data_IF_109883588180
#
_entry.id   IF_109883588180
#
_cell.length_a   1.000
_cell.length_b   1.000
_cell.length_c   1.000
_cell.angle_alpha   90.00
_cell.angle_beta   90.00
_cell.angle_gamma   90.00
#
_symmetry.space_group_name_H-M   'P 1'
#
loop_
_entity.id
_entity.type
_entity.pdbx_description
1 polymer ?
#
# COMPACT_ATOMS: atom_id res chain seq x y z
N UNK A 1 -5.80 -6.09 19.19
CA UNK A 1 -7.56 -4.96 19.39
C UNK A 1 -6.78 -3.74 19.42
N UNK A 2 -6.41 -3.13 20.27
CA UNK A 2 -5.75 -2.13 20.03
C UNK A 2 -4.44 -1.57 19.04
N UNK A 3 -3.70 -2.59 18.51
CA UNK A 3 -3.18 -2.38 17.15
C UNK A 3 -4.11 -2.07 16.26
N UNK A 4 -5.30 -2.93 15.67
CA UNK A 4 -5.84 -2.23 14.55
C UNK A 4 -6.64 -1.33 14.41
N UNK A 5 -6.83 -1.00 15.72
CA UNK A 5 -7.16 0.32 16.18
C UNK A 5 -6.79 1.70 15.81
N UNK A 6 -4.97 1.48 16.19
CA UNK A 6 -3.89 2.55 15.63
C UNK A 6 -4.29 2.16 14.15
N UNK A 7 -3.86 1.21 13.77
CA UNK A 7 -3.91 1.34 12.18
C UNK A 7 -4.92 1.89 10.99
N UNK A 8 -6.43 1.86 11.66
CA UNK A 8 -7.51 2.25 10.92
C UNK A 8 -7.88 3.63 11.55
N UNK A 9 -7.05 4.30 12.89
CA UNK A 9 -6.84 5.68 12.92
C UNK A 9 -6.01 6.80 12.18
N UNK A 10 -4.86 5.35 11.79
CA UNK A 10 -3.91 6.39 10.95
C UNK A 10 -4.49 6.15 9.64
N UNK A 11 -5.05 5.33 8.75
CA UNK A 11 -5.40 5.45 7.60
C UNK A 11 -6.94 6.48 7.18
N UNK A 12 -7.82 6.55 8.46
CA UNK A 12 -8.31 7.59 8.19
C UNK A 12 -7.69 8.92 8.54
N UNK A 13 -7.15 9.16 9.26
CA UNK A 13 -6.21 10.42 9.38
C UNK A 13 -5.58 10.69 7.96
N UNK A 14 -4.73 9.91 7.03
CA UNK A 14 -4.21 9.92 6.05
C UNK A 14 -5.24 10.49 4.81
N UNK A 15 -6.63 9.73 4.81
CA UNK A 15 -7.66 9.90 3.70
C UNK A 15 -7.61 11.19 4.36
N UNK A 16 -8.33 11.37 5.46
CA UNK A 16 -8.56 13.12 5.65
C UNK A 16 -7.72 13.93 5.10
N UNK A 17 -6.46 14.27 5.31
CA UNK A 17 -5.04 14.83 4.72
C UNK A 17 -5.67 14.80 3.49
N UNK A 18 -5.86 13.57 2.22
CA UNK A 18 -5.81 13.79 0.93
C UNK A 18 -7.21 14.30 0.50
N UNK A 19 -7.88 14.17 1.02
CA UNK A 19 -9.22 14.58 0.91
C UNK A 19 -9.48 16.33 1.45
N UNK A 20 -8.48 16.96 2.33
CA UNK A 20 -8.35 18.28 2.00
C UNK A 20 -7.47 18.69 1.04
N UNK A 21 -6.37 17.98 0.64
CA UNK A 21 -5.51 18.38 -0.57
C UNK A 21 -6.49 18.10 -1.84
N UNK A 22 -6.99 17.13 -2.10
CA UNK A 22 -7.83 17.17 -3.40
C UNK A 22 -9.14 18.74 -3.73
N UNK A 23 -9.69 18.53 -1.86
CA UNK A 23 -10.86 19.52 -2.07
C UNK A 23 -10.12 21.08 -2.32
N UNK A 24 -8.64 21.11 -2.06
CA UNK A 24 -8.10 22.42 -2.17
C UNK A 24 -8.10 22.09 -3.48
N UNK A 25 -7.43 21.62 -4.73
CA UNK A 25 -7.32 21.37 -5.93
C UNK A 25 -8.54 21.59 -6.55
N UNK A 26 -9.79 21.23 -6.32
CA UNK A 26 -10.84 21.59 -6.96
C UNK A 26 -11.15 22.98 -6.64
N UNK A 27 -11.11 23.50 -5.59
CA UNK A 27 -11.90 24.95 -5.25
C UNK A 27 -10.35 25.57 -6.25
N UNK A 28 -9.15 25.86 -6.44
CA UNK A 28 -8.76 26.50 -7.64
C UNK A 28 -8.68 26.09 -8.78
N UNK A 29 -9.08 25.13 -8.86
CA UNK A 29 -9.36 24.65 -10.17
C UNK A 29 -11.22 24.98 -11.12
N UNK A 30 -12.28 25.17 -9.74
CA UNK A 30 -13.53 26.04 -10.24
C UNK A 30 -12.82 27.13 -10.64
N UNK A 31 -12.69 28.27 -9.42
CA UNK A 31 -12.14 29.41 -9.23
C UNK A 31 -11.37 29.66 -10.77
N UNK A 32 -10.66 29.24 -11.00
CA UNK A 32 -10.25 29.30 -12.05
C UNK A 32 -11.48 29.53 -13.69
N UNK A 33 -12.16 27.99 -13.39
CA UNK A 33 -13.22 28.30 -14.56
C UNK A 33 -14.03 29.22 -14.25
N UNK A 34 -13.78 29.64 -13.20
CA UNK A 34 -15.04 31.27 -12.92
C UNK A 34 -14.32 32.19 -13.53
N UNK A 35 -12.93 32.50 -13.35
CA UNK A 35 -12.62 33.79 -14.06
C UNK A 35 -12.06 33.37 -15.25
N UNK A 36 -12.21 32.56 -16.06
CA UNK A 36 -12.12 32.68 -17.53
C UNK A 36 -13.40 31.95 -18.07
N UNK A 37 -14.41 32.62 -17.61
CA UNK A 37 -15.71 32.42 -17.79
C UNK A 37 -16.08 33.00 -19.41
N UNK A 38 -15.52 34.52 -19.42
CA UNK A 38 -15.37 35.13 -20.25
C UNK A 38 -14.94 34.73 -21.76
N UNK A 39 -14.10 34.12 -21.89
CA UNK A 39 -13.19 33.25 -22.88
C UNK A 39 -13.47 31.63 -23.26
N UNK A 40 -14.31 31.19 -22.55
CA UNK A 40 -14.66 29.98 -22.46
C UNK A 40 -15.85 29.58 -22.91
N UNK A 41 -16.51 29.03 -23.73
CA UNK A 41 -17.61 28.20 -24.06
C UNK A 41 -17.95 27.41 -22.98
N UNK A 42 -19.43 27.66 -22.14
CA UNK A 42 -20.35 26.89 -21.56
C UNK A 42 -19.84 25.56 -21.30
N UNK A 43 -20.12 24.80 -22.69
CA UNK A 43 -19.39 23.22 -22.62
C UNK A 43 -18.75 23.02 -22.34
N UNK A 44 -17.01 23.66 -22.56
CA UNK A 44 -16.00 23.37 -22.15
C UNK A 44 -15.50 23.58 -20.78
N UNK A 45 -16.27 24.54 -20.16
CA UNK A 45 -16.27 24.37 -18.62
C UNK A 45 -16.83 23.31 -17.77
N UNK A 46 -17.98 23.03 -18.37
CA UNK A 46 -19.06 21.93 -17.74
C UNK A 46 -17.63 20.51 -17.95
N UNK A 47 -17.61 20.49 -18.67
CA UNK A 47 -16.61 19.49 -19.26
C UNK A 47 -15.55 19.58 -18.30
N UNK A 48 -14.55 20.52 -18.39
CA UNK A 48 -13.32 20.39 -16.90
C UNK A 48 -13.62 20.43 -15.78
N UNK A 49 -15.18 21.06 -15.82
CA UNK A 49 -16.11 20.80 -13.92
C UNK A 49 -15.70 19.74 -13.91
N UNK A 50 -16.67 18.80 -14.70
CA UNK A 50 -17.07 17.11 -14.82
C UNK A 50 -15.59 16.28 -14.21
N UNK A 51 -14.29 16.60 -15.13
CA UNK A 51 -13.13 16.03 -15.16
C UNK A 51 -12.23 16.22 -13.60
N UNK A 52 -12.03 17.40 -13.45
CA UNK A 52 -11.68 17.79 -12.13
C UNK A 52 -12.04 17.51 -10.80
N UNK A 53 -13.83 16.52 -10.77
CA UNK A 53 -14.36 15.81 -9.72
C UNK A 53 -14.29 14.63 -9.78
N UNK A 54 -14.15 13.70 -11.40
CA UNK A 54 -14.07 12.66 -11.47
C UNK A 54 -12.37 12.20 -11.00
N UNK A 55 -11.51 13.37 -10.96
CA UNK A 55 -9.80 12.88 -11.24
C UNK A 55 -9.67 13.39 -9.91
N UNK A 56 -10.30 14.27 -8.85
CA UNK A 56 -10.24 14.14 -7.24
C UNK A 56 -10.62 12.80 -6.90
N UNK A 57 -11.43 12.18 -7.02
CA UNK A 57 -11.75 11.07 -6.69
C UNK A 57 -11.08 9.77 -7.07
N UNK A 58 -10.57 9.65 -7.79
CA UNK A 58 -9.49 8.22 -8.62
C UNK A 58 -8.53 8.54 -8.15
N UNK A 59 -7.77 10.14 -7.68
CA UNK A 59 -6.55 10.29 -7.09
C UNK A 59 -6.54 9.51 -5.35
N UNK A 60 -7.48 9.97 -4.62
CA UNK A 60 -7.63 9.51 -3.46
C UNK A 60 -8.06 7.81 -3.30
N UNK A 61 -8.15 7.16 -4.44
CA UNK A 61 -8.63 5.42 -4.33
C UNK A 61 -7.51 4.96 -4.89
N UNK A 62 -6.41 5.70 -5.53
CA UNK A 62 -5.44 5.36 -6.13
C UNK A 62 -4.23 5.55 -5.11
N UNK A 63 -3.96 6.54 -4.12
CA UNK A 63 -3.13 6.54 -3.27
C UNK A 63 -3.56 5.71 -2.49
N UNK A 64 -4.54 5.66 -1.71
CA UNK A 64 -4.85 4.44 -0.92
C UNK A 64 -4.59 2.80 -1.21
N UNK A 65 -4.47 2.56 -2.55
CA UNK A 65 -4.33 1.47 -2.89
C UNK A 65 -2.98 1.05 -3.01
N UNK A 66 -2.07 2.32 -3.26
CA UNK A 66 -0.73 2.12 -3.28
C UNK A 66 -0.07 1.71 -1.60
N UNK A 67 -0.70 2.68 -0.94
CA UNK A 67 -0.31 2.14 0.40
C UNK A 67 -0.84 0.72 0.87
N UNK A 68 -1.80 0.74 0.36
CA UNK A 68 -1.96 -1.06 1.12
C UNK A 68 -0.96 -1.88 -0.02
N UNK A 69 -1.06 -1.38 -0.97
CA UNK A 69 0.04 -2.32 -1.85
C UNK A 69 1.55 -2.57 -1.31
N UNK A 70 1.97 -1.19 -0.63
CA UNK A 70 3.28 -1.39 -0.11
C UNK A 70 3.19 -2.24 1.21
N UNK A 71 2.41 -1.76 2.16
CA UNK A 71 1.92 -2.71 2.64
C UNK A 71 2.22 -4.13 3.03
N UNK A 72 1.37 -4.26 1.69
CA UNK A 72 1.47 -6.18 1.24
C UNK A 72 2.47 -6.96 0.59
N UNK A 73 3.50 -5.86 0.24
CA UNK A 73 4.80 -6.40 0.00
C UNK A 73 5.83 -6.68 0.85
N UNK A 74 5.64 -6.49 1.81
CA UNK A 74 6.58 -7.21 3.11
C UNK A 74 6.30 -8.73 2.88
N UNK A 75 5.36 -8.87 2.82
CA UNK A 75 5.09 -10.25 2.68
C UNK A 75 6.47 -11.40 1.53
N UNK A 76 6.32 -10.91 -0.09
CA UNK A 76 7.15 -11.86 -0.77
C UNK A 76 8.43 -10.75 -0.26
N UNK A 77 8.79 -9.61 0.21
CA UNK A 77 10.41 -9.12 0.46
C UNK A 77 10.72 -10.64 1.74
N UNK A 78 9.72 -11.01 2.63
CA UNK A 78 10.11 -11.90 3.96
C UNK A 78 10.49 -12.98 3.35
N UNK A 79 9.46 -13.68 2.67
CA UNK A 79 9.55 -15.13 1.60
C UNK A 79 11.04 -14.93 1.09
N UNK A 80 10.97 -13.96 0.39
CA UNK A 80 12.98 -13.73 -0.07
C UNK A 80 13.89 -13.75 0.32
N UNK A 81 13.95 -13.53 1.80
CA UNK A 81 14.69 -13.21 2.82
C UNK A 81 15.03 -14.56 3.38
N UNK A 82 14.08 -14.83 3.50
CA UNK A 82 13.84 -16.65 3.95
C UNK A 82 14.35 -17.75 3.25
N UNK A 83 14.83 -17.37 1.75
CA UNK A 83 14.88 -18.45 0.78
C UNK A 83 16.70 -17.89 1.03
N UNK A 84 17.77 -17.26 1.37
CA UNK A 84 18.48 -16.55 1.44
C UNK A 84 19.53 -16.88 2.34
N UNK A 85 19.01 -17.11 3.59
CA UNK A 85 19.25 -17.68 4.82
C UNK A 85 20.33 -18.69 4.81
N UNK A 86 21.40 -18.25 5.43
CA UNK A 86 22.44 -19.47 5.44
C UNK A 86 21.60 -21.16 5.64
N UNK A 87 21.39 -22.34 5.16
CA UNK A 87 21.01 -23.41 4.88
C UNK A 87 21.36 -24.38 6.03
N UNK A 88 20.50 -24.95 7.29
CA UNK A 88 20.74 -25.78 7.97
C UNK A 88 21.67 -26.77 7.47
N UNK A 89 22.84 -27.64 7.83
CA UNK A 89 23.38 -29.03 7.71
C UNK A 89 22.15 -29.49 7.02
N UNK A 90 22.36 -30.50 6.30
CA UNK A 90 21.41 -32.05 5.49
C UNK A 90 21.31 -32.79 6.02
N UNK A 91 20.05 -32.75 6.63
CA UNK A 91 18.95 -33.76 7.62
C UNK A 91 19.49 -35.06 8.01
N UNK A 92 19.91 -35.59 6.89
CA UNK A 92 20.88 -36.88 6.83
C UNK A 92 22.14 -36.65 5.76
N UNK A 93 23.25 -36.88 6.68
CA UNK A 93 24.65 -36.83 6.46
C UNK A 93 25.04 -38.61 5.73
N UNK A 94 25.47 -39.00 4.91
CA UNK A 94 25.72 -40.49 4.64
C UNK A 94 26.96 -40.21 4.95
N UNK A 95 26.71 -41.35 6.32
CA UNK A 95 27.91 -41.32 7.29
C UNK A 95 28.54 -40.90 8.54
N UNK A 96 26.74 -40.25 8.68
CA UNK A 96 27.17 -39.22 10.30
C UNK A 96 27.15 -39.99 11.31
N UNK A 97 26.33 -41.22 10.96
CA UNK A 97 26.27 -42.19 12.32
C UNK A 97 26.25 -43.54 11.46
N UNK A 98 27.24 -44.39 12.58
CA UNK A 98 27.11 -46.01 12.49
C UNK A 98 25.68 -46.53 12.31
N UNK A 99 25.58 -47.41 11.68
CA UNK A 99 24.52 -48.20 11.93
C UNK A 99 24.01 -49.10 13.13
N UNK A 100 24.90 -48.94 14.28
CA UNK A 100 24.81 -49.37 15.67
C UNK A 100 24.47 -47.89 16.47
N UNK A 101 24.30 -46.87 15.66
CA UNK A 101 23.86 -46.14 16.96
C UNK A 101 22.24 -45.49 16.79
N UNK A 102 21.87 -45.19 18.03
CA UNK A 102 22.18 -44.79 19.26
C UNK A 102 22.49 -45.89 20.09
N UNK A 103 23.65 -46.13 20.93
CA UNK A 103 24.35 -47.64 20.86
C UNK A 103 24.30 -48.11 22.87
N UNK A 104 23.73 -46.63 23.43
CA UNK A 104 23.07 -46.62 24.59
C UNK A 104 21.53 -45.79 24.76
N UNK A 105 20.56 -45.75 25.02
CA UNK A 105 19.68 -45.39 26.11
C UNK A 105 19.85 -45.28 27.39
N UNK A 106 20.89 -44.59 27.72
CA UNK A 106 20.88 -44.71 29.38
C UNK A 106 19.86 -43.60 29.98
N UNK A 107 19.65 -44.45 30.91
CA UNK A 107 18.19 -43.88 31.96
C UNK A 107 19.17 -43.59 32.82
#
# INVERSE_FOLDING_TARGET
>A
METMFCGELASQWFSFRIQMISAFMLLVTTMSLVYMRSYLSAGLVGLVFQYALQITDQLESVVQMWSQLETAMVAPERVAEYNNVVQEAPRVVSGAVPSSWPESLTM
#
